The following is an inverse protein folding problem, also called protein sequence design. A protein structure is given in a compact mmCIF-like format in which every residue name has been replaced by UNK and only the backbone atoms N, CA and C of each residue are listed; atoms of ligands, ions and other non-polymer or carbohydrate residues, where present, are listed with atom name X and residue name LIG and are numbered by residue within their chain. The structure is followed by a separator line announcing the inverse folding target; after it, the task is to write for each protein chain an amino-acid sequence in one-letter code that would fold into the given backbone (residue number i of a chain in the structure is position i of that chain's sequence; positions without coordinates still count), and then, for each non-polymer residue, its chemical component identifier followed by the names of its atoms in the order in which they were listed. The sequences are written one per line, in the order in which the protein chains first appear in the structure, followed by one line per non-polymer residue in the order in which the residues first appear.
data_IF_298584628054
#
_entry.id   IF_298584628054
#
_cell.length_a   1.000
_cell.length_b   1.000
_cell.length_c   1.000
_cell.angle_alpha   90.00
_cell.angle_beta   90.00
_cell.angle_gamma   90.00
#
_symmetry.space_group_name_H-M   'P 1'
#
loop_
_entity.id
_entity.type
_entity.pdbx_description
1 polymer ?
#
# COMPACT_ATOMS: atom_id res chain seq x y z
N UNK A 1 -16.79 -6.97 -8.46
CA UNK A 1 -16.95 -8.38 -9.56
C UNK A 1 -16.22 -8.52 -10.72
N UNK A 2 -15.88 -7.29 -11.87
CA UNK A 2 -15.51 -7.91 -12.45
C UNK A 2 -14.18 -8.18 -12.75
N UNK A 3 -13.30 -7.37 -11.58
CA UNK A 3 -11.76 -7.71 -11.18
C UNK A 3 -11.42 -9.04 -10.49
N UNK A 4 -12.65 -9.21 -9.78
CA UNK A 4 -13.08 -10.59 -9.07
C UNK A 4 -12.88 -11.41 -9.54
N UNK A 5 -13.89 -11.58 -10.46
CA UNK A 5 -14.01 -12.72 -11.35
C UNK A 5 -13.32 -12.79 -12.74
N UNK A 6 -11.95 -12.05 -12.77
CA UNK A 6 -11.37 -12.02 -14.01
C UNK A 6 -12.11 -11.44 -14.96
N UNK A 7 -12.63 -10.91 -15.46
CA UNK A 7 -13.57 -10.92 -16.50
C UNK A 7 -13.13 -9.22 -17.75
N UNK A 8 -11.82 -9.56 -17.68
CA UNK A 8 -10.70 -8.51 -17.96
C UNK A 8 -11.64 -7.72 -19.45
N UNK A 9 -12.29 -8.31 -20.20
CA UNK A 9 -13.17 -8.56 -21.17
C UNK A 9 -13.88 -7.21 -21.00
N UNK A 10 -14.85 -7.61 -20.16
CA UNK A 10 -16.03 -6.79 -19.84
C UNK A 10 -15.44 -5.74 -19.33
N UNK A 11 -14.48 -5.21 -19.14
CA UNK A 11 -13.71 -3.89 -18.59
C UNK A 11 -13.69 -3.30 -19.81
N UNK A 12 -13.18 -4.06 -21.72
CA UNK A 12 -12.49 -3.19 -22.60
C UNK A 12 -13.67 -3.10 -22.89
N UNK A 13 -15.11 -3.18 -22.79
CA UNK A 13 -16.60 -3.04 -23.44
C UNK A 13 -16.35 -1.05 -23.67
N UNK A 14 -16.89 -0.63 -24.59
CA UNK A 14 -16.87 0.90 -24.64
C UNK A 14 -17.75 1.63 -23.41
N UNK A 15 -18.72 1.14 -23.57
CA UNK A 15 -19.79 1.64 -22.02
C UNK A 15 -19.07 1.82 -20.68
N UNK A 16 -18.09 0.53 -20.75
CA UNK A 16 -17.32 0.62 -19.08
C UNK A 16 -16.12 1.28 -19.25
N UNK A 17 -15.58 1.11 -20.42
CA UNK A 17 -14.44 2.61 -20.26
C UNK A 17 -14.65 3.89 -20.48
N UNK A 18 -15.78 4.40 -21.08
CA UNK A 18 -16.82 5.99 -20.89
C UNK A 18 -16.85 6.09 -19.17
N UNK A 19 -17.34 4.91 -18.78
CA UNK A 19 -17.59 5.07 -17.66
C UNK A 19 -16.82 5.14 -16.27
N UNK A 20 -15.45 4.57 -16.66
CA UNK A 20 -14.58 4.39 -16.04
C UNK A 20 -13.57 5.76 -16.20
N UNK A 21 -13.47 6.49 -17.63
CA UNK A 21 -12.88 7.90 -17.98
C UNK A 21 -13.72 8.88 -17.19
N UNK A 22 -14.93 8.74 -17.19
CA UNK A 22 -15.75 9.68 -16.17
C UNK A 22 -15.35 10.00 -14.68
N UNK A 23 -15.47 8.46 -14.19
CA UNK A 23 -15.35 8.28 -12.31
C UNK A 23 -13.86 8.73 -12.38
N UNK A 24 -12.97 8.74 -13.22
CA UNK A 24 -11.87 9.21 -12.97
C UNK A 24 -11.53 11.06 -12.94
N UNK A 25 -12.47 11.56 -13.85
CA UNK A 25 -11.86 12.91 -14.01
C UNK A 25 -13.60 13.52 -12.70
N UNK A 26 -14.20 12.58 -12.08
CA UNK A 26 -14.82 13.48 -11.29
C UNK A 26 -14.42 13.06 -9.87
N UNK A 27 -13.93 12.02 -9.79
CA UNK A 27 -13.72 11.39 -8.14
C UNK A 27 -12.31 11.16 -8.04
N UNK A 28 -11.34 10.58 -9.00
CA UNK A 28 -10.38 9.67 -8.76
C UNK A 28 -9.20 10.86 -9.11
N UNK A 29 -9.03 11.13 -9.86
CA UNK A 29 -8.02 12.13 -10.20
C UNK A 29 -7.74 13.25 -9.03
N UNK A 30 -8.86 14.01 -8.21
CA UNK A 30 -8.42 14.73 -6.90
C UNK A 30 -7.81 13.59 -6.41
N UNK A 31 -8.25 12.63 -5.68
CA UNK A 31 -7.68 11.62 -4.42
C UNK A 31 -6.50 11.01 -4.98
N UNK A 32 -6.13 10.66 -6.30
CA UNK A 32 -4.83 10.47 -6.90
C UNK A 32 -3.81 11.52 -6.75
N UNK A 33 -4.01 12.52 -6.91
CA UNK A 33 -3.45 13.78 -7.32
C UNK A 33 -3.00 14.40 -5.66
N UNK A 34 -3.96 14.13 -4.59
CA UNK A 34 -3.53 14.42 -2.98
C UNK A 34 -2.47 13.14 -2.43
N UNK A 35 -3.17 12.16 -3.09
CA UNK A 35 -2.47 10.72 -2.54
C UNK A 35 -0.57 11.04 -2.72
N UNK A 36 -0.58 10.71 -4.42
CA UNK A 36 0.98 11.53 -5.07
C UNK A 36 1.95 12.81 -4.55
N UNK A 37 0.89 13.71 -3.79
CA UNK A 37 1.09 14.86 -3.43
C UNK A 37 1.68 14.34 -1.76
N UNK A 38 1.17 14.15 -0.90
CA UNK A 38 1.61 13.05 0.19
C UNK A 38 3.04 12.43 0.10
N UNK A 39 2.73 11.23 -0.55
CA UNK A 39 4.01 10.63 -1.02
C UNK A 39 4.96 11.21 -1.69
N UNK A 40 5.06 12.22 -2.20
CA UNK A 40 6.28 12.93 -2.75
C UNK A 40 7.08 13.83 -1.45
N UNK A 41 6.11 14.54 -0.79
CA UNK A 41 6.29 15.16 0.51
C UNK A 41 7.18 14.46 0.58
N UNK A 42 6.36 13.36 1.36
CA UNK A 42 7.21 12.13 2.54
C UNK A 42 9.06 12.09 1.63
N UNK A 43 8.59 11.38 0.46
CA UNK A 43 10.36 10.99 0.31
C UNK A 43 10.95 12.58 0.33
N UNK A 44 10.62 13.48 -0.20
CA UNK A 44 11.51 15.03 -0.49
C UNK A 44 12.00 15.15 1.30
N UNK A 45 11.65 15.10 2.49
CA UNK A 45 11.52 15.12 3.56
C UNK A 45 12.45 14.20 4.14
N UNK A 46 12.79 12.68 3.72
CA UNK A 46 13.33 11.82 3.75
C UNK A 46 14.98 12.12 2.79
N UNK A 47 14.52 12.57 1.63
CA UNK A 47 15.84 13.12 0.76
C UNK A 47 16.54 14.29 1.38
N UNK A 48 15.50 15.35 1.64
CA UNK A 48 16.22 16.45 2.22
C UNK A 48 17.24 15.97 3.59
N UNK A 49 16.63 15.52 4.77
CA UNK A 49 17.36 14.94 6.10
C UNK A 49 18.70 14.08 5.30
N UNK A 50 18.59 13.08 4.19
CA UNK A 50 19.30 12.73 3.73
C UNK A 50 21.00 13.36 3.47
N UNK A 51 20.78 14.49 2.64
CA UNK A 51 21.60 15.46 1.96
C UNK A 51 22.41 15.84 3.06
N UNK A 52 21.76 16.46 4.43
CA UNK A 52 21.85 17.00 5.54
C UNK A 52 22.37 16.14 6.71
N UNK A 53 22.56 14.85 6.59
CA UNK A 53 23.28 14.20 7.35
C UNK A 53 24.73 14.82 7.86
N UNK A 54 24.79 15.23 9.02
CA UNK A 54 26.47 15.32 9.51
C UNK A 54 27.36 14.44 9.49
N UNK A 55 28.27 14.98 9.38
CA UNK A 55 30.04 14.04 9.46
C UNK A 55 30.19 13.84 10.49
N UNK A 56 29.88 14.51 11.20
CA UNK A 56 30.08 15.07 12.92
C UNK A 56 28.87 14.44 13.48
N UNK A 57 29.83 13.58 15.05
CA UNK A 57 28.72 12.98 16.09
C UNK A 57 27.53 13.72 16.82
N UNK A 58 28.24 15.31 15.98
CA UNK A 58 27.12 15.75 16.76
C UNK A 58 25.63 16.66 16.02
N UNK A 59 24.84 15.55 16.30
CA UNK A 59 23.78 15.86 15.08
C UNK A 59 22.86 16.98 15.14
N UNK A 60 22.75 17.26 16.47
CA UNK A 60 21.54 18.63 17.00
C UNK A 60 21.94 19.54 17.60
N UNK A 61 23.53 19.42 17.40
CA UNK A 61 24.50 20.54 18.54
C UNK A 61 24.71 21.72 17.72
N UNK A 62 24.48 22.86 17.90
CA UNK A 62 23.69 23.60 18.43
C UNK A 62 22.33 23.66 18.21
N UNK A 63 21.45 23.40 19.20
CA UNK A 63 19.94 23.02 18.88
C UNK A 63 19.39 24.29 18.51
N UNK A 64 20.02 25.25 18.66
CA UNK A 64 19.31 26.80 17.68
C UNK A 64 19.31 27.01 16.66
N UNK A 65 21.04 26.58 16.35
CA UNK A 65 21.00 25.99 14.63
C UNK A 65 20.14 25.00 13.80
N UNK A 66 20.19 23.78 14.34
CA UNK A 66 19.56 22.67 14.14
C UNK A 66 18.36 21.86 14.35
N UNK A 67 17.46 22.86 14.94
CA UNK A 67 16.23 22.54 15.07
C UNK A 67 15.44 21.51 14.49
N UNK A 68 15.50 22.65 13.07
CA UNK A 68 14.47 22.29 12.10
C UNK A 68 15.11 20.91 11.17
N UNK A 69 15.88 20.44 11.95
CA UNK A 69 16.29 18.85 11.54
C UNK A 69 15.55 17.92 12.30
N UNK A 70 15.51 18.19 13.67
CA UNK A 70 14.25 17.38 14.41
C UNK A 70 12.92 17.34 14.35
N UNK A 71 12.53 18.86 13.51
CA UNK A 71 10.85 19.25 13.24
C UNK A 71 10.87 18.26 11.93
N UNK A 72 11.51 18.04 11.13
CA UNK A 72 11.24 17.42 9.61
C UNK A 72 11.95 16.00 10.15
N UNK A 73 12.24 15.37 11.12
CA UNK A 73 12.32 13.98 11.47
C UNK A 73 11.12 13.52 12.34
N UNK A 74 10.67 14.36 12.79
CA UNK A 74 9.47 14.11 13.72
C UNK A 74 8.40 14.38 12.60
N UNK A 75 8.25 15.28 11.78
CA UNK A 75 7.36 14.91 10.47
C UNK A 75 7.14 13.59 9.61
N UNK A 76 8.29 13.22 9.71
CA UNK A 76 8.41 12.29 8.33
C UNK A 76 8.32 11.07 9.52
N UNK A 77 8.68 10.48 10.84
CA UNK A 77 8.25 9.65 11.74
C UNK A 77 6.59 9.81 11.81
N UNK A 78 6.09 10.85 12.25
CA UNK A 78 4.28 11.03 11.86
C UNK A 78 3.81 10.62 10.67
N UNK A 79 4.22 10.95 9.11
CA UNK A 79 3.72 10.52 7.92
C UNK A 79 4.31 8.67 8.06
N UNK A 80 5.31 8.35 8.41
CA UNK A 80 5.44 6.86 8.67
C UNK A 80 4.17 6.28 9.05
N UNK A 81 3.62 6.98 11.02
CA UNK A 81 2.48 6.47 11.29
C UNK A 81 1.58 6.48 10.27
N UNK A 82 1.30 7.29 10.22
CA UNK A 82 0.14 7.76 9.40
C UNK A 82 -0.08 6.52 7.99
N UNK A 83 0.77 6.42 7.28
CA UNK A 83 0.53 5.37 5.82
C UNK A 83 0.60 4.02 6.94
N UNK A 84 1.38 3.32 7.53
CA UNK A 84 0.96 2.12 8.47
C UNK A 84 -0.59 2.05 8.99
N UNK A 85 -0.56 3.36 9.61
CA UNK A 85 -2.54 3.18 9.82
C UNK A 85 -3.36 2.87 8.91
N UNK A 86 -2.71 3.47 7.70
CA UNK A 86 -3.64 3.73 6.24
C UNK A 86 -3.75 2.13 5.69
N UNK A 87 -2.69 1.83 5.90
CA UNK A 87 -2.27 0.43 5.29
C UNK A 87 -3.25 -0.86 5.85
N UNK A 88 -3.13 -0.62 7.54
CA UNK A 88 -3.74 -1.53 8.72
C UNK A 88 -5.22 -1.12 8.30
N UNK A 89 -6.00 0.06 7.99
CA UNK A 89 -6.98 0.66 7.90
C UNK A 89 -7.81 -0.55 6.33
N UNK A 90 -6.56 0.06 5.32
CA UNK A 90 -7.20 -0.86 4.20
C UNK A 90 -7.54 -2.09 4.39
N UNK A 91 -6.26 -2.96 4.69
CA UNK A 91 -6.52 -4.43 5.28
C UNK A 91 -7.60 -5.00 5.74
N UNK A 92 -8.39 -3.78 6.83
CA UNK A 92 -9.32 -4.10 7.64
C UNK A 92 -10.46 -3.99 6.99
N UNK A 93 -10.35 -3.04 5.72
CA UNK A 93 -11.82 -2.78 5.04
C UNK A 93 -11.84 -4.28 4.20
N UNK A 94 -11.09 -4.64 3.51
CA UNK A 94 -10.49 -5.68 2.52
C UNK A 94 -11.24 -7.29 3.41
N UNK A 95 -10.60 -7.47 4.66
CA UNK A 95 -11.37 -8.59 4.94
C UNK A 95 -12.48 -8.32 5.68
N UNK A 96 -12.45 -7.32 6.45
CA UNK A 96 -14.42 -7.22 6.69
C UNK A 96 -15.38 -7.52 4.99
N UNK A 97 -15.02 -6.71 4.27
CA UNK A 97 -15.70 -6.54 3.13
C UNK A 97 -15.56 -7.97 2.44
N UNK A 98 -14.66 -8.83 2.22
CA UNK A 98 -14.63 -10.07 1.65
C UNK A 98 -15.51 -10.90 3.00
N UNK A 99 -15.43 -10.49 4.07
CA UNK A 99 -15.90 -12.05 5.15
C UNK A 99 -17.91 -11.45 4.80
N UNK A 100 -17.80 -10.09 4.81
CA UNK A 100 -19.33 -10.23 4.72
C UNK A 100 -20.15 -10.76 2.66
N UNK A 101 -18.64 -10.15 1.83
CA UNK A 101 -19.53 -11.06 0.57
C UNK A 101 -19.59 -12.36 0.51
N UNK A 102 -18.47 -13.39 1.37
CA UNK A 102 -18.54 -14.74 1.31
C UNK A 102 -19.95 -15.14 2.34
N UNK A 103 -19.87 -14.30 3.29
CA UNK A 103 -21.36 -14.42 4.22
C UNK A 103 -23.06 -14.65 3.20
N UNK A 104 -22.66 -13.44 2.70
CA UNK A 104 -23.94 -12.81 1.23
C UNK A 104 -24.04 -13.97 0.71
N UNK A 105 -22.98 -14.12 -0.42
CA UNK A 105 -22.57 -15.17 -1.26
C UNK A 105 -23.38 -16.62 -0.83
N UNK A 106 -22.78 -17.00 0.21
CA UNK A 106 -23.04 -18.40 0.51
C UNK A 106 -24.50 -18.68 1.12
N UNK A 107 -25.02 -17.55 1.82
CA UNK A 107 -26.27 -17.80 1.88
C UNK A 107 -27.06 -17.69 1.03
N UNK A 108 -27.10 -17.14 -0.30
CA UNK A 108 -27.45 -16.80 -1.19
C UNK A 108 -27.69 -17.89 -2.02
N UNK A 109 -26.94 -18.89 -2.45
CA UNK A 109 -26.09 -20.15 -3.09
C UNK A 109 -26.75 -21.41 -2.42
N UNK A 110 -26.79 -21.49 -0.94
CA UNK A 110 -27.52 -22.56 0.12
C UNK A 110 -29.17 -22.20 -0.22
N UNK A 111 -29.93 -20.93 -0.28
CA UNK A 111 -31.12 -20.45 -0.37
C UNK A 111 -31.39 -21.21 -1.59
N UNK A 112 -30.98 -21.05 -3.25
CA UNK A 112 -30.82 -21.50 -4.24
C UNK A 112 -30.62 -23.36 -4.33
N UNK A 113 -29.86 -23.90 -3.73
CA UNK A 113 -29.71 -24.99 -3.44
C UNK A 113 -30.88 -25.57 -2.84
N UNK A 114 -31.50 -24.96 -1.84
CA UNK A 114 -32.91 -25.73 -0.94
C UNK A 114 -34.10 -25.70 -1.88
N UNK A 115 -34.26 -24.91 -3.42
CA UNK A 115 -35.41 -24.77 -4.02
C UNK A 115 -35.11 -25.30 -5.23
N UNK A 116 -33.80 -26.09 -5.34
CA UNK A 116 -33.11 -26.81 -6.39
C UNK A 116 -34.57 -28.14 -6.80
N UNK A 117 -34.67 -28.52 -7.58
CA UNK A 117 -35.71 -28.62 -8.72
C UNK A 117 -35.12 -30.61 -9.05
N UNK A 118 -35.51 -31.76 -8.00
CA UNK A 118 -35.11 -32.66 -8.43
C UNK A 118 -34.69 -32.97 -9.52
N UNK A 119 -35.42 -32.76 -10.42
CA UNK A 119 -34.90 -33.41 -12.23
C UNK A 119 -34.25 -32.28 -12.94
N UNK A 120 -33.23 -31.40 -12.12
CA UNK A 120 -31.70 -30.75 -12.73
C UNK A 120 -31.14 -30.72 -11.73
N UNK A 121 -30.36 -32.35 -11.44
CA UNK A 121 -29.04 -32.79 -10.58
C UNK A 121 -28.08 -31.61 -11.33
N UNK A 122 -27.52 -31.39 -12.44
CA UNK A 122 -26.75 -30.53 -13.18
C UNK A 122 -26.60 -28.69 -12.57
N UNK A 123 -28.32 -28.19 -12.04
CA UNK A 123 -27.78 -27.02 -11.30
C UNK A 123 -27.50 -27.15 -10.22
N UNK A 124 -27.69 -28.36 -9.35
CA UNK A 124 -27.39 -28.59 -8.12
C UNK A 124 -25.90 -28.91 -7.91
N UNK A 125 -25.56 -29.45 -8.98
CA UNK A 125 -23.57 -30.03 -8.79
C UNK A 125 -23.56 -28.74 -9.17
N UNK A 126 -23.14 -28.03 -10.08
CA UNK A 126 -23.03 -26.37 -10.45
C UNK A 126 -23.24 -25.68 -8.78
N UNK A 127 -24.33 -25.34 -8.00
CA UNK A 127 -24.35 -24.85 -7.04
C UNK A 127 -23.40 -25.58 -5.88
N UNK A 128 -22.87 -26.74 -5.90
CA UNK A 128 -22.09 -27.39 -5.02
C UNK A 128 -20.78 -26.80 -5.14
N UNK A 129 -20.38 -27.00 -6.42
CA UNK A 129 -19.47 -26.60 -6.59
C UNK A 129 -18.79 -24.96 -6.73
N UNK A 130 -19.76 -24.36 -6.94
CA UNK A 130 -19.67 -22.38 -6.69
C UNK A 130 -19.30 -22.47 -5.18
N UNK A 131 -20.20 -23.31 -4.21
CA UNK A 131 -20.09 -23.22 -2.75
C UNK A 131 -18.51 -23.95 -2.37
N UNK A 132 -18.00 -24.59 -2.43
CA UNK A 132 -16.66 -25.34 -3.00
C UNK A 132 -15.56 -24.47 -3.03
N UNK A 133 -15.71 -23.20 -4.46
CA UNK A 133 -15.33 -22.47 -5.05
C UNK A 133 -15.00 -21.33 -4.16
N UNK A 134 -16.26 -20.94 -3.33
CA UNK A 134 -16.57 -19.95 -2.44
C UNK A 134 -15.58 -20.24 -1.15
N UNK A 135 -15.75 -21.11 -0.91
CA UNK A 135 -14.67 -21.90 0.70
C UNK A 135 -13.39 -21.64 0.04
N UNK A 136 -12.97 -22.04 -1.20
CA UNK A 136 -11.58 -22.09 -1.32
C UNK A 136 -10.73 -20.69 -1.89
N UNK A 137 -11.62 -20.03 -2.32
CA UNK A 137 -11.00 -18.89 -2.52
C UNK A 137 -11.09 -17.77 -1.41
N UNK A 138 -9.35 -17.32 -1.80
CA UNK A 138 -8.91 -16.57 -0.08
C UNK A 138 -8.64 -15.48 -1.08
N UNK A 139 -9.48 -14.30 -0.62
CA UNK A 139 -8.64 -12.71 -1.65
C UNK A 139 -7.57 -12.54 -0.57
N UNK A 140 -6.05 -13.09 -1.15
CA UNK A 140 -5.06 -12.81 -0.32
C UNK A 140 -4.31 -11.26 -0.65
N UNK A 141 -4.39 -10.31 0.14
CA UNK A 141 -3.82 -8.85 0.14
C UNK A 141 -2.30 -8.99 -0.52
N UNK A 142 -1.71 -10.26 0.28
CA UNK A 142 -0.17 -10.41 -0.10
C UNK A 142 0.17 -10.94 -1.27
N UNK A 143 -1.04 -11.44 -2.48
CA UNK A 143 -0.65 -11.79 -3.51
C UNK A 143 -0.01 -10.58 -4.39
N UNK A 144 -0.23 -9.25 -4.21
CA UNK A 144 0.24 -7.91 -5.10
C UNK A 144 1.25 -7.93 -4.49
N UNK A 145 2.70 -8.01 -5.16
CA UNK A 145 3.86 -7.48 -4.61
C UNK A 145 3.90 -6.20 -4.07
N UNK A 146 3.95 -5.42 -4.75
CA UNK A 146 3.44 -3.85 -4.49
C UNK A 146 3.16 -3.86 -2.94
N UNK A 147 2.59 -5.12 -2.63
CA UNK A 147 1.79 -4.97 -1.22
C UNK A 147 2.89 -5.10 -0.06
N UNK A 148 3.59 -6.20 -1.01
CA UNK A 148 4.72 -6.77 0.07
C UNK A 148 5.82 -5.80 0.28
N UNK A 149 6.38 -5.09 -0.91
CA UNK A 149 7.29 -4.00 -1.09
C UNK A 149 6.91 -2.71 -0.16
N UNK A 150 6.29 -2.18 -0.10
CA UNK A 150 5.60 -1.41 1.03
C UNK A 150 6.11 -1.98 2.31
N UNK A 151 5.48 -2.73 3.20
CA UNK A 151 5.80 -3.47 4.07
C UNK A 151 7.38 -3.41 4.14
N UNK A 152 7.94 -3.70 3.23
CA UNK A 152 9.32 -3.61 3.48
C UNK A 152 10.04 -2.67 3.12
N UNK A 153 9.55 -1.43 2.71
CA UNK A 153 10.04 -0.13 2.74
C UNK A 153 9.52 0.57 4.34
N UNK A 154 8.60 0.07 4.98
CA UNK A 154 8.21 0.74 6.30
C UNK A 154 9.29 0.07 7.21
N UNK A 155 10.17 -0.80 7.20
CA UNK A 155 10.49 -1.58 8.05
C UNK A 155 11.88 -1.20 7.65
N UNK A 156 12.41 -0.93 6.67
CA UNK A 156 13.40 -0.27 5.99
C UNK A 156 13.44 1.46 7.20
N UNK A 157 11.99 2.16 6.58
CA UNK A 157 11.96 3.78 7.40
C UNK A 157 12.11 3.52 8.98
N UNK A 158 11.58 2.15 9.66
CA UNK A 158 11.86 1.85 10.90
C UNK A 158 13.32 1.69 11.68
N UNK A 159 13.74 1.17 10.76
CA UNK A 159 15.29 1.04 11.14
C UNK A 159 16.42 1.80 10.70
N UNK A 160 16.15 2.70 9.78
CA UNK A 160 16.46 4.62 9.57
C UNK A 160 16.53 4.92 10.75
N UNK A 161 15.11 5.59 11.64
CA UNK A 161 14.36 5.50 12.40
C UNK A 161 15.26 4.92 14.23
N UNK A 162 15.59 3.64 14.22
CA UNK A 162 16.14 3.13 15.00
C UNK A 162 17.50 2.78 15.18
N UNK A 163 18.67 3.17 13.84
CA UNK A 163 19.97 3.50 14.13
C UNK A 163 20.30 5.13 14.81
N UNK A 164 19.02 5.87 14.09
CA UNK A 164 19.19 7.41 14.43
C UNK A 164 19.02 7.20 16.36
N UNK A 165 18.08 6.96 16.91
CA UNK A 165 17.68 6.61 18.12
C UNK A 165 19.07 5.98 18.72
N UNK A 166 19.12 5.07 18.21
CA UNK A 166 20.60 4.55 18.86
C UNK A 166 22.12 5.17 18.80
N UNK A 167 22.03 6.17 17.45
CA UNK A 167 23.60 6.80 17.48
C UNK A 167 23.54 7.86 18.34
N UNK A 168 21.81 8.69 18.54
CA UNK A 168 21.99 10.03 19.55
C UNK A 168 21.62 9.73 20.88
N UNK A 169 20.93 8.80 21.16
CA UNK A 169 20.18 8.44 22.51
C UNK A 169 21.30 7.48 23.71
N UNK A 170 21.85 6.74 22.65
CA UNK A 170 22.34 5.76 23.70
C UNK A 170 24.26 6.45 23.23
N UNK A 171 24.49 7.08 22.30
CA UNK A 171 25.68 8.08 22.34
C UNK A 171 26.56 6.56 21.24
N UNK A 172 25.97 5.51 20.52
CA UNK A 172 26.38 4.11 20.24
C UNK A 172 27.62 4.81 18.85
N UNK A 173 28.50 4.55 18.63
CA UNK A 173 29.71 5.03 17.43
C UNK A 173 29.36 3.53 16.49
N UNK A 174 28.92 2.43 16.51
CA UNK A 174 28.68 1.56 15.80
C UNK A 174 27.73 2.36 14.90
N UNK A 175 26.63 2.37 15.42
CA UNK A 175 24.97 3.23 15.08
C UNK A 175 25.60 4.42 14.11
N UNK A 176 26.43 4.94 14.93
CA UNK A 176 26.83 6.82 13.66
C UNK A 176 27.38 6.50 13.05
N UNK A 177 28.66 5.05 12.76
CA UNK A 177 29.43 4.91 11.37
C UNK A 177 28.12 3.83 10.17
N UNK A 178 27.65 3.55 10.71
CA UNK A 178 26.59 2.47 9.83
C UNK A 178 25.34 3.28 9.43
N UNK A 179 24.60 4.38 9.80
CA UNK A 179 23.35 4.93 9.57
C UNK A 179 24.20 5.56 8.97
N UNK A 180 24.87 6.57 7.81
CA UNK A 180 25.03 6.96 6.59
C UNK A 180 24.65 5.96 5.30
N UNK A 181 25.42 4.62 5.73
CA UNK A 181 25.36 3.56 4.61
C UNK A 181 23.82 3.22 4.03
N UNK A 182 22.92 2.68 5.58
CA UNK A 182 21.55 2.52 5.74
C UNK A 182 21.36 3.48 5.22
N UNK A 183 21.31 4.46 5.46
CA UNK A 183 20.46 5.96 4.70
C UNK A 183 20.81 5.85 3.51
N UNK A 184 21.66 5.58 2.89
CA UNK A 184 21.79 5.73 1.33
C UNK A 184 20.95 4.47 0.48
N UNK A 185 20.95 3.51 1.59
CA UNK A 185 19.99 2.40 0.60
C UNK A 185 19.44 2.45 0.98
N UNK A 186 18.45 3.26 2.02
CA UNK A 186 17.23 3.23 2.48
C UNK A 186 16.43 4.51 1.50
N UNK A 187 17.20 5.28 1.01
CA UNK A 187 17.04 6.41 0.03
C UNK A 187 16.43 5.76 -0.83
N UNK A 188 17.07 4.86 -1.63
CA UNK A 188 16.32 4.31 -2.68
C UNK A 188 15.46 3.35 -2.59
N UNK A 189 14.96 2.63 -1.44
CA UNK A 189 13.85 1.85 -1.44
C UNK A 189 12.58 3.11 -1.15
N UNK A 190 13.13 4.19 -0.53
CA UNK A 190 11.84 5.22 -0.48
C UNK A 190 11.28 5.78 -1.72
N UNK A 191 12.00 6.12 -2.84
CA UNK A 191 11.94 7.06 -4.05
C UNK A 191 11.40 5.35 -4.65
N UNK A 192 11.75 4.18 -4.65
CA UNK A 192 10.93 3.33 -5.27
C UNK A 192 9.44 2.73 -4.98
N UNK A 193 9.06 3.52 -3.55
CA UNK A 193 7.61 3.12 -2.93
C UNK A 193 7.02 3.99 -3.31
N UNK A 194 7.51 5.03 -3.66
CA UNK A 194 7.09 6.47 -4.40
C UNK A 194 6.66 6.03 -5.78
N UNK A 195 6.97 5.20 -6.95
CA UNK A 195 6.51 4.96 -7.70
C UNK A 195 4.65 4.23 -7.59
N UNK A 196 4.28 3.49 -6.71
CA UNK A 196 3.49 3.08 -6.62
C UNK A 196 2.40 4.09 -6.86
N UNK A 197 2.54 5.02 -6.09
CA UNK A 197 1.65 6.61 -6.61
C UNK A 197 1.73 6.79 -7.33
N UNK A 198 1.92 6.30 -8.50
CA UNK A 198 2.09 7.17 -9.99
C UNK A 198 1.57 5.46 -10.68
N UNK A 199 1.26 4.70 -10.36
CA UNK A 199 0.12 3.25 -10.83
C UNK A 199 -1.40 4.11 -11.39
N UNK A 200 -1.83 4.99 -10.42
CA UNK A 200 -3.24 5.42 -11.24
C UNK A 200 -3.25 5.99 -12.20
N UNK A 201 -2.32 6.50 -12.87
CA UNK A 201 -2.02 7.76 -14.08
C UNK A 201 -2.10 6.61 -15.20
N UNK A 202 -2.91 6.70 -15.91
CA UNK A 202 -2.71 5.70 -17.63
C UNK A 202 -1.57 5.65 -18.38
N UNK A 203 -0.79 7.05 -18.50
CA UNK A 203 1.13 6.71 -18.35
C UNK A 203 1.46 5.68 -18.19
N UNK A 204 1.83 5.72 -16.40
CA UNK A 204 2.63 5.63 -15.79
C UNK A 204 2.55 4.06 -15.56
N UNK A 205 1.02 3.57 -15.13
CA UNK A 205 0.42 2.41 -14.37
C UNK A 205 1.20 1.31 -15.37
N UNK A 206 1.23 1.27 -16.51
CA UNK A 206 1.27 -0.22 -17.16
C UNK A 206 3.11 -0.48 -17.24
N UNK A 207 3.66 0.96 -17.01
CA UNK A 207 5.29 0.61 -16.55
C UNK A 207 5.79 -0.03 -15.21
N UNK A 208 5.10 0.62 -14.63
CA UNK A 208 4.74 0.23 -12.91
C UNK A 208 4.23 -1.18 -12.50
N UNK A 209 3.81 -1.60 -13.51
CA UNK A 209 3.03 -2.86 -12.90
C UNK A 209 3.56 -4.09 -13.55
N UNK A 210 4.63 -3.49 -14.89
CA UNK A 210 5.74 -4.38 -15.32
C UNK A 210 6.77 -4.84 -14.47
N UNK A 211 7.19 -3.46 -13.84
CA UNK A 211 8.53 -3.28 -12.86
C UNK A 211 8.17 -4.21 -11.32
#
# INVERSE_FOLDING_TARGET
VIVQYNQLDLVMHVVFQRLLLVKWQLFAKRGSTYTLLINLYFTLIWTFLGIFIPRDRNYYSPLSKNWWRLVLEINGVMLTGYFIFMELSQLRKIENAHNMWRQWRTKHVEKDLRYCHPRWPEERKYLESELAQIRTFQRTYFREPWNIFEWIAYFVVLTLVLTRIMAVALNDQTASEVHPRVYSLGLIVIWLRFMRSCRAYRSLGPFIAIL
#
